data_IF_121212560299
#
_entry.id   IF_121212560299
#
_cell.length_a   1.000
_cell.length_b   1.000
_cell.length_c   1.000
_cell.angle_alpha   90.00
_cell.angle_beta   90.00
_cell.angle_gamma   90.00
#
_symmetry.space_group_name_H-M   'P 1'
#
loop_
_entity.id
_entity.type
_entity.pdbx_description
1 polymer ?
#
# COMPACT_ATOMS: atom_id res chain seq x y z
N UNK A 1 -19.70 -20.31 -0.20
CA UNK A 1 -18.93 -20.84 -1.79
C UNK A 1 -17.59 -19.80 -1.64
N UNK A 2 -16.69 -19.87 -2.21
CA UNK A 2 -15.68 -18.67 -2.08
C UNK A 2 -15.79 -18.83 -3.91
N UNK A 3 -15.25 -17.27 -3.84
CA UNK A 3 -15.30 -16.94 -4.91
C UNK A 3 -14.12 -16.67 -5.92
N UNK A 4 -13.28 -16.32 -4.92
CA UNK A 4 -11.91 -16.75 -5.56
C UNK A 4 -10.46 -16.29 -4.63
N UNK A 5 -9.50 -16.49 -4.26
CA UNK A 5 -8.43 -16.24 -3.71
C UNK A 5 -7.18 -15.86 -4.31
N UNK A 6 -6.81 -14.42 -3.58
CA UNK A 6 -6.08 -13.63 -4.24
C UNK A 6 -4.05 -13.99 -3.08
N UNK A 7 -3.22 -13.50 -3.42
CA UNK A 7 -1.84 -13.11 -2.93
C UNK A 7 -1.07 -12.20 -3.50
N UNK A 8 -0.23 -11.65 -2.15
CA UNK A 8 0.50 -10.21 -3.01
C UNK A 8 1.35 -10.23 -1.72
N UNK A 9 2.98 -10.29 -2.58
CA UNK A 9 4.06 -10.25 -1.08
C UNK A 9 4.99 -8.56 -2.38
N UNK A 10 5.07 -8.47 -1.01
CA UNK A 10 5.41 -6.54 -0.77
C UNK A 10 7.10 -6.17 -0.35
N UNK A 11 7.82 -6.26 -1.36
CA UNK A 11 9.13 -5.29 -0.51
C UNK A 11 9.09 -4.21 0.21
N UNK A 12 9.25 -4.06 1.43
CA UNK A 12 9.25 -2.73 2.08
C UNK A 12 10.55 -1.69 1.24
N UNK A 13 11.23 -2.13 0.96
CA UNK A 13 12.83 -1.52 0.62
C UNK A 13 12.00 -0.64 -0.39
N UNK A 14 11.42 -1.83 -1.79
CA UNK A 14 10.60 -1.02 -2.77
C UNK A 14 9.85 -0.12 -2.72
N UNK A 15 9.13 -0.03 -1.75
CA UNK A 15 7.86 1.32 -1.39
C UNK A 15 8.59 2.11 -0.73
N UNK A 16 9.84 2.36 0.02
CA UNK A 16 10.52 3.44 0.12
C UNK A 16 11.15 3.83 -0.90
N UNK A 17 11.71 3.27 -1.57
CA UNK A 17 12.59 3.63 -3.20
C UNK A 17 11.37 4.71 -3.72
N UNK A 18 10.24 3.91 -3.68
CA UNK A 18 9.37 4.60 -4.34
C UNK A 18 8.79 5.88 -3.91
N UNK A 19 8.84 5.57 -2.65
CA UNK A 19 8.28 6.83 -1.55
C UNK A 19 9.52 8.43 -1.48
N UNK A 20 10.86 7.81 -1.94
CA UNK A 20 11.66 8.88 -1.78
C UNK A 20 11.82 9.40 -3.21
N UNK A 21 11.53 8.48 -3.83
CA UNK A 21 11.38 9.07 -5.44
C UNK A 21 10.32 10.20 -5.65
N UNK A 22 9.17 9.56 -5.37
CA UNK A 22 8.11 10.31 -6.17
C UNK A 22 7.00 10.58 -4.76
N UNK A 23 7.84 11.05 -3.61
CA UNK A 23 6.86 11.60 -2.77
C UNK A 23 5.81 11.04 -2.29
N UNK A 24 4.57 11.58 -1.54
CA UNK A 24 3.49 11.74 -1.07
C UNK A 24 2.64 11.22 -2.25
N UNK A 25 2.52 12.00 -2.87
CA UNK A 25 1.82 11.44 -4.76
C UNK A 25 1.89 10.20 -5.05
N UNK A 26 2.90 9.41 -4.47
CA UNK A 26 2.48 7.89 -4.73
C UNK A 26 1.71 7.12 -3.51
N UNK A 27 1.55 7.58 -2.79
CA UNK A 27 0.93 7.49 -1.78
C UNK A 27 -0.66 7.49 -1.87
N UNK A 28 -0.81 8.86 -2.32
CA UNK A 28 -2.51 9.12 -3.01
C UNK A 28 -2.67 8.42 -4.28
N UNK A 29 -2.21 7.81 -4.73
CA UNK A 29 -2.52 6.76 -6.09
C UNK A 29 -2.54 5.43 -5.40
N UNK A 30 -2.13 5.12 -4.53
CA UNK A 30 -2.45 3.48 -3.72
C UNK A 30 -3.66 3.62 -2.35
N UNK A 31 -3.64 4.86 -2.05
CA UNK A 31 -4.21 4.77 -0.47
C UNK A 31 -6.19 5.48 -0.81
N UNK A 32 -7.16 5.07 -0.41
CA UNK A 32 -8.08 5.39 0.13
C UNK A 32 -8.25 6.93 0.30
N UNK A 33 -8.40 7.72 0.31
CA UNK A 33 -9.36 9.09 1.10
C UNK A 33 -9.13 8.61 2.42
N UNK A 34 -9.53 7.83 2.92
CA UNK A 34 -10.20 7.40 4.63
C UNK A 34 -8.98 6.96 5.02
N UNK A 35 -7.64 6.29 4.30
CA UNK A 35 -6.51 5.75 4.63
C UNK A 35 -5.46 6.93 5.21
N UNK A 36 -5.61 7.99 4.13
CA UNK A 36 -4.42 9.37 3.90
C UNK A 36 -4.37 9.72 5.25
N UNK A 37 -5.68 9.48 6.46
CA UNK A 37 -5.20 9.80 7.41
C UNK A 37 -4.22 9.40 8.64
N UNK A 38 -4.51 7.96 8.42
CA UNK A 38 -3.50 6.90 9.26
C UNK A 38 -2.61 6.98 8.50
N UNK A 39 -2.27 7.22 7.35
CA UNK A 39 -0.90 6.95 6.20
C UNK A 39 0.06 8.56 7.29
N UNK A 40 -0.42 9.44 7.16
CA UNK A 40 -0.27 10.99 7.61
C UNK A 40 0.14 10.76 8.83
N UNK A 41 -0.42 9.84 10.23
CA UNK A 41 -0.38 9.97 11.29
C UNK A 41 1.14 9.13 11.71
N UNK A 42 1.41 7.92 10.54
CA UNK A 42 2.50 6.61 10.58
C UNK A 42 3.58 7.41 10.64
N UNK A 43 4.26 6.63 11.84
CA UNK A 43 5.70 7.28 12.17
C UNK A 43 6.68 5.99 11.13
N UNK A 44 6.09 5.19 10.08
CA UNK A 44 6.68 4.08 9.19
C UNK A 44 5.72 4.19 8.05
N UNK A 45 5.79 5.58 7.42
CA UNK A 45 5.29 5.65 6.03
C UNK A 45 5.43 4.34 4.86
N UNK A 46 6.92 3.94 4.81
CA UNK A 46 6.71 3.12 3.87
C UNK A 46 5.98 1.47 4.01
N UNK A 47 6.44 1.41 5.67
CA UNK A 47 5.56 -0.38 5.92
C UNK A 47 4.13 0.00 5.82
N UNK A 48 3.28 1.07 6.11
CA UNK A 48 1.85 0.79 6.37
C UNK A 48 1.64 1.15 4.57
N UNK A 49 2.42 1.95 3.69
CA UNK A 49 1.78 2.00 2.21
C UNK A 49 1.94 1.11 2.05
N UNK A 50 3.30 -0.40 1.71
CA UNK A 50 3.59 -1.96 1.65
C UNK A 50 2.14 -2.74 2.06
N UNK A 51 1.94 -2.59 3.53
CA UNK A 51 0.55 -3.13 3.74
C UNK A 51 -0.72 -3.11 3.15
N UNK A 52 -0.67 -2.27 2.55
CA UNK A 52 -2.10 -1.61 2.05
C UNK A 52 -1.81 -1.70 0.24
N UNK A 53 -0.46 -1.56 -0.56
CA UNK A 53 -0.42 -1.84 -1.83
C UNK A 53 -0.96 -3.80 -1.49
N UNK A 54 -0.23 -4.62 -0.86
CA UNK A 54 0.12 -5.83 -0.64
C UNK A 54 -1.57 -6.37 -0.69
N UNK A 55 -2.15 -5.84 0.06
CA UNK A 55 -3.41 -6.07 0.65
C UNK A 55 -4.42 -5.76 -0.56
N UNK A 56 -4.47 -4.54 -1.70
CA UNK A 56 -5.04 -3.99 -2.44
C UNK A 56 -4.98 -4.90 -3.55
N UNK A 57 -3.49 -5.29 -3.82
CA UNK A 57 -3.19 -6.48 -4.87
C UNK A 57 -3.67 -7.59 -4.60
N UNK A 58 -3.27 -8.35 -3.59
CA UNK A 58 -4.01 -9.65 -3.14
C UNK A 58 -5.72 -9.79 -3.29
N UNK A 59 -6.43 -8.24 -3.39
CA UNK A 59 -7.92 -8.48 -3.70
C UNK A 59 -7.87 -8.43 -4.71
N UNK A 60 -7.46 -7.63 -5.93
CA UNK A 60 -7.67 -7.60 -6.99
C UNK A 60 -7.11 -9.04 -8.26
N UNK A 61 -6.64 -9.78 -7.26
CA UNK A 61 -6.65 -11.51 -7.74
C UNK A 61 -7.68 -12.37 -7.56
N UNK A 62 -8.12 -11.96 -6.36
CA UNK A 62 -9.20 -12.70 -6.04
C UNK A 62 -10.53 -12.86 -6.62
#
# INVERSE_FOLDING_TARGET
>A
MIFGIGTDIVEVARIEHSLTQFGDDFAKRILAESELASYIDSKIKARFLAKRFAAKEAFSKA
#
